data_IF_675105407915
#
_entry.id   IF_675105407915
#
_cell.length_a   1.000
_cell.length_b   1.000
_cell.length_c   1.000
_cell.angle_alpha   90.00
_cell.angle_beta   90.00
_cell.angle_gamma   90.00
#
_symmetry.space_group_name_H-M   'P 1'
#
loop_
_entity.id
_entity.type
_entity.pdbx_description
1 polymer ?
#
# COMPACT_ATOMS: atom_id res chain seq x y z
N UNK A 1 5.25 -6.84 1.87
CA UNK A 1 5.25 -6.41 2.91
C UNK A 1 4.12 -4.84 2.85
N UNK A 2 3.32 -4.66 3.61
CA UNK A 2 2.88 -3.18 3.90
C UNK A 2 2.86 -2.09 3.81
N UNK A 3 2.61 -0.98 4.03
CA UNK A 3 3.57 0.51 4.21
C UNK A 3 4.14 0.05 5.52
N UNK A 4 3.05 -0.08 6.67
CA UNK A 4 3.28 -0.63 7.70
C UNK A 4 4.74 -1.31 8.16
N UNK A 5 4.54 -1.91 7.24
CA UNK A 5 5.56 -3.61 7.63
C UNK A 5 7.00 -2.71 7.28
N UNK A 6 6.90 -1.57 6.00
CA UNK A 6 7.81 -1.27 5.29
C UNK A 6 8.61 0.28 6.76
N UNK A 7 7.29 0.84 6.98
CA UNK A 7 8.23 1.91 7.60
C UNK A 7 8.85 1.32 9.02
N UNK A 8 8.89 0.35 9.24
CA UNK A 8 9.39 -0.62 10.83
C UNK A 8 10.40 -1.27 10.30
N UNK A 9 10.41 -1.93 8.93
CA UNK A 9 11.70 -2.31 8.69
C UNK A 9 12.70 -1.18 8.20
N UNK A 10 12.25 -0.02 7.81
CA UNK A 10 13.12 1.29 7.31
C UNK A 10 13.92 1.85 9.22
N UNK A 11 12.59 1.41 9.97
CA UNK A 11 12.80 2.21 11.32
C UNK A 11 14.31 1.30 11.50
N UNK A 12 14.55 -0.33 11.44
CA UNK A 12 15.38 -1.25 12.16
C UNK A 12 16.53 -0.65 10.99
N UNK A 13 16.45 -0.28 9.98
CA UNK A 13 17.65 -0.41 9.19
C UNK A 13 18.20 1.18 9.10
N UNK A 14 17.39 1.90 9.46
CA UNK A 14 18.06 3.59 9.32
C UNK A 14 18.24 3.74 11.29
N UNK A 15 18.02 3.03 11.74
CA UNK A 15 18.12 3.30 13.06
C UNK A 15 19.28 2.81 14.22
N UNK A 16 19.46 3.33 15.09
CA UNK A 16 20.83 2.88 16.07
C UNK A 16 20.79 1.42 16.48
N UNK A 17 19.57 0.45 16.26
CA UNK A 17 19.40 -0.89 16.53
C UNK A 17 19.55 -1.76 15.24
N UNK A 18 20.28 -0.88 13.90
CA UNK A 18 20.90 -1.59 12.70
C UNK A 18 22.44 -2.40 13.26
N UNK A 19 22.12 -3.52 12.83
CA UNK A 19 23.57 -4.54 12.86
C UNK A 19 24.35 -4.34 12.12
N UNK A 20 25.90 -4.53 12.42
CA UNK A 20 27.13 -4.20 11.57
C UNK A 20 26.62 -4.75 10.18
N UNK A 21 27.58 -4.23 9.47
CA UNK A 21 27.09 -4.68 7.78
C UNK A 21 28.48 -5.95 7.57
N UNK A 22 27.95 -6.33 7.91
CA UNK A 22 29.05 -8.05 7.62
C UNK A 22 28.27 -9.33 7.10
N UNK A 23 29.14 -9.76 6.03
CA UNK A 23 28.21 -10.71 5.52
C UNK A 23 27.33 -12.05 6.08
N UNK A 24 27.88 -12.20 6.86
CA UNK A 24 27.01 -13.13 7.87
C UNK A 24 25.55 -12.44 8.36
N UNK A 25 25.66 -11.30 8.43
CA UNK A 25 24.17 -10.69 9.27
C UNK A 25 23.49 -10.54 8.26
N UNK A 26 24.38 -9.78 7.13
CA UNK A 26 23.59 -9.90 5.89
C UNK A 26 22.88 -11.23 5.01
N UNK A 27 23.43 -12.11 5.17
CA UNK A 27 22.69 -13.90 5.18
C UNK A 27 21.96 -13.88 5.80
N UNK A 28 22.34 -13.87 7.19
CA UNK A 28 21.24 -14.10 8.39
C UNK A 28 19.80 -13.49 7.93
N UNK A 29 19.98 -11.68 7.71
CA UNK A 29 18.65 -10.97 7.45
C UNK A 29 17.47 -11.64 6.11
N UNK A 30 18.71 -12.02 5.18
CA UNK A 30 17.72 -12.49 3.91
C UNK A 30 17.68 -14.15 3.94
N UNK A 31 18.18 -14.60 4.70
CA UNK A 31 17.65 -16.06 5.44
C UNK A 31 16.39 -16.03 5.82
N UNK A 32 16.51 -15.32 7.24
CA UNK A 32 15.05 -14.82 7.83
C UNK A 32 14.06 -14.17 7.30
N UNK A 33 14.29 -12.93 6.01
CA UNK A 33 12.88 -12.63 5.08
C UNK A 33 12.40 -13.43 4.18
N UNK A 34 13.38 -14.14 3.68
CA UNK A 34 12.49 -15.59 3.35
C UNK A 34 11.97 -16.57 3.53
N UNK A 35 12.04 -16.75 4.77
CA UNK A 35 11.45 -17.67 5.45
C UNK A 35 10.53 -17.28 6.28
N UNK A 36 10.09 -15.85 6.33
CA UNK A 36 9.06 -15.39 7.09
C UNK A 36 8.55 -14.89 6.06
N UNK A 37 8.46 -14.83 4.18
CA UNK A 37 7.75 -13.95 3.46
C UNK A 37 6.19 -14.49 3.55
N UNK A 38 6.08 -15.69 3.60
CA UNK A 38 4.39 -16.20 3.74
C UNK A 38 3.62 -15.53 4.77
N UNK A 39 4.30 -15.14 6.11
CA UNK A 39 3.90 -14.57 7.06
C UNK A 39 3.96 -12.70 7.03
N UNK A 40 4.92 -12.41 6.31
CA UNK A 40 5.08 -11.30 6.10
C UNK A 40 3.65 -10.91 4.94
N UNK A 41 3.38 -11.45 3.55
CA UNK A 41 2.56 -11.35 2.80
C UNK A 41 1.15 -11.22 3.73
N UNK A 42 0.52 -12.43 4.74
CA UNK A 42 -0.40 -12.60 4.92
C UNK A 42 -0.55 -11.54 6.15
N UNK A 43 0.36 -10.91 7.09
CA UNK A 43 0.51 -9.49 7.82
C UNK A 43 0.19 -8.52 7.14
N UNK A 44 0.86 -8.48 6.12
CA UNK A 44 0.49 -6.91 5.38
C UNK A 44 -1.06 -7.14 4.82
N UNK A 45 -1.42 -8.36 4.14
CA UNK A 45 -2.99 -8.31 4.11
C UNK A 45 -4.20 -7.75 5.52
N UNK A 46 -3.84 -8.08 6.70
CA UNK A 46 -4.20 -7.64 7.70
C UNK A 46 -4.23 -6.01 8.01
N UNK A 47 -3.11 -5.78 7.66
CA UNK A 47 -2.64 -3.87 7.91
C UNK A 47 -3.45 -3.39 7.23
N UNK A 48 -3.73 -4.11 5.74
CA UNK A 48 -4.22 -3.14 4.56
C UNK A 48 -6.00 -3.58 5.14
N UNK A 49 -6.62 -4.25 5.26
CA UNK A 49 -7.68 -3.97 6.09
C UNK A 49 -8.35 -3.36 7.48
N UNK A 50 -7.05 -3.26 8.06
CA UNK A 50 -7.34 -2.83 9.26
C UNK A 50 -6.88 -0.73 8.87
N UNK A 51 -5.87 -0.63 7.70
CA UNK A 51 -6.05 0.62 7.53
C UNK A 51 -7.28 1.40 6.65
N UNK A 52 -8.37 0.81 6.30
CA UNK A 52 -9.19 1.13 6.08
C UNK A 52 -10.38 1.52 7.03
N UNK A 53 -11.60 2.47 6.61
CA UNK A 53 -12.38 2.96 7.59
C UNK A 53 -12.89 2.17 7.40
N UNK A 54 -13.50 2.05 9.08
CA UNK A 54 -14.40 1.02 9.42
C UNK A 54 -15.71 1.30 9.73
N UNK A 55 -16.34 2.93 9.17
CA UNK A 55 -17.48 3.61 8.64
C UNK A 55 -18.08 2.40 8.28
N UNK A 56 -17.39 2.15 6.97
CA UNK A 56 -18.19 1.50 5.68
C UNK A 56 -18.47 -0.19 6.45
N UNK A 57 -19.21 -0.90 6.55
CA UNK A 57 -19.84 -1.99 6.59
C UNK A 57 -18.84 -3.19 5.06
N UNK A 58 -18.99 -2.61 4.21
CA UNK A 58 -18.19 -3.30 3.34
C UNK A 58 -16.72 -3.53 3.42
N UNK A 59 -15.92 -2.68 4.20
CA UNK A 59 -14.21 -3.05 4.91
C UNK A 59 -14.15 -3.98 5.46
N UNK A 60 -14.67 -4.96 4.99
CA UNK A 60 -14.50 -6.08 6.09
C UNK A 60 -12.99 -6.79 5.93
N UNK A 61 -12.35 -7.11 7.07
CA UNK A 61 -11.01 -7.88 7.52
C UNK A 61 -10.94 -9.18 7.16
N UNK A 62 -12.04 -9.74 7.28
CA UNK A 62 -12.31 -11.21 7.22
C UNK A 62 -12.38 -11.58 5.72
N UNK A 63 -12.51 -10.52 4.86
CA UNK A 63 -13.25 -10.95 3.35
C UNK A 63 -13.06 -9.52 2.29
N UNK A 64 -12.39 -10.04 0.97
CA UNK A 64 -13.08 -8.85 0.10
C UNK A 64 -14.27 -8.97 -0.32
N UNK A 65 -15.34 -7.54 -0.01
CA UNK A 65 -16.49 -6.95 -0.24
C UNK A 65 -16.50 -7.05 -2.04
N UNK A 66 -17.33 -7.27 -2.35
CA UNK A 66 -17.47 -6.36 -3.71
C UNK A 66 -17.13 -5.03 -3.99
N UNK A 67 -17.48 -4.52 -2.88
CA UNK A 67 -16.99 -2.97 -3.26
C UNK A 67 -15.98 -2.55 -1.34
N UNK A 68 -14.69 -1.94 -2.20
CA UNK A 68 -14.21 -1.22 -1.37
C UNK A 68 -14.45 0.27 -1.19
N UNK A 69 -14.13 0.84 -0.17
CA UNK A 69 -14.50 2.19 0.30
C UNK A 69 -12.75 2.82 0.77
N UNK A 70 -12.33 3.84 0.02
CA UNK A 70 -11.08 4.26 0.85
C UNK A 70 -11.47 5.63 1.33
N UNK A 71 -11.27 6.37 1.92
CA UNK A 71 -11.43 7.11 2.84
C UNK A 71 -10.22 7.47 3.92
N UNK A 72 -9.77 8.95 3.77
CA UNK A 72 -9.27 9.65 3.30
C UNK A 72 -8.74 9.70 1.82
N UNK A 73 -9.29 9.46 0.71
CA UNK A 73 -8.58 9.57 -0.96
C UNK A 73 -8.05 10.94 -0.95
N UNK A 74 -8.47 11.76 -1.03
CA UNK A 74 -8.21 13.21 -0.99
C UNK A 74 -7.86 14.29 0.12
N UNK A 75 -6.59 14.56 0.42
CA UNK A 75 -6.74 16.17 0.90
C UNK A 75 -7.42 17.57 0.88
N UNK A 76 -8.27 18.20 1.65
CA UNK A 76 -8.76 18.86 1.36
C UNK A 76 -8.34 20.10 2.58
N UNK A 77 -7.79 21.49 1.52
CA UNK A 77 -7.45 22.57 2.16
C UNK A 77 -8.56 23.59 2.52
N UNK A 78 -8.77 24.26 3.25
CA UNK A 78 -9.66 25.33 3.68
C UNK A 78 -9.92 26.76 2.70
N UNK A 79 -9.25 27.00 2.06
CA UNK A 79 -9.44 27.51 0.92
C UNK A 79 -9.67 26.67 -0.55
N UNK A 80 -10.54 25.66 -0.13
CA UNK A 80 -11.03 24.76 -1.29
C UNK A 80 -10.03 24.06 -1.83
N UNK A 81 -8.78 24.13 -2.00
CA UNK A 81 -7.82 23.48 -3.09
C UNK A 81 -8.20 22.13 -2.68
N UNK A 82 -7.60 20.57 -3.26
CA UNK A 82 -7.96 19.27 -3.16
C UNK A 82 -6.92 18.88 -4.19
N UNK A 83 -5.76 17.90 -3.49
CA UNK A 83 -4.86 17.24 -4.11
C UNK A 83 -5.25 15.34 -3.77
N UNK A 84 -4.80 14.91 -4.38
CA UNK A 84 -4.69 13.18 -4.07
C UNK A 84 -3.39 12.92 -2.71
N UNK A 85 -4.50 12.35 -2.07
CA UNK A 85 -3.54 12.54 -0.56
C UNK A 85 -2.32 11.38 -0.93
N UNK A 86 -0.99 11.64 0.46
CA UNK A 86 0.00 10.24 0.44
C UNK A 86 -0.95 8.69 0.87
N UNK A 87 -1.74 9.42 1.72
CA UNK A 87 -2.71 8.18 2.44
C UNK A 87 -3.49 7.55 1.31
N UNK A 88 -4.41 8.10 0.45
CA UNK A 88 -5.26 7.51 -0.24
C UNK A 88 -4.24 6.79 -1.57
N UNK A 89 -2.86 7.45 -2.02
CA UNK A 89 -1.99 6.49 -3.02
C UNK A 89 -1.21 5.28 -2.36
N UNK A 90 -1.04 5.32 -0.96
CA UNK A 90 -0.34 4.63 -0.56
C UNK A 90 -1.53 3.31 -0.28
N UNK A 91 -2.73 3.51 0.16
CA UNK A 91 -4.03 2.69 0.40
C UNK A 91 -4.39 1.75 -1.46
N UNK A 92 -3.98 2.23 -2.11
CA UNK A 92 -4.34 1.68 -3.29
C UNK A 92 -3.34 0.79 -3.50
N UNK A 93 -1.72 1.63 -3.29
CA UNK A 93 -1.00 1.23 -3.76
C UNK A 93 -0.87 -0.88 -3.00
N UNK A 94 -1.17 -0.41 -1.59
CA UNK A 94 -1.46 -1.83 -1.04
C UNK A 94 -2.65 -3.18 -0.80
N UNK A 95 -3.92 -2.40 -1.48
CA UNK A 95 -4.81 -2.75 -2.22
C UNK A 95 -4.25 -3.80 -3.45
N UNK A 96 -3.23 -3.17 -4.35
CA UNK A 96 -2.97 -3.69 -5.57
C UNK A 96 -2.26 -4.70 -5.29
N UNK A 97 -1.06 -4.45 -4.39
CA UNK A 97 0.07 -5.28 -4.13
C UNK A 97 -0.84 -7.25 -4.09
N UNK A 98 -1.46 -7.26 -3.40
CA UNK A 98 -1.77 -8.46 -3.02
C UNK A 98 -1.93 -9.20 -4.32
N UNK A 99 -2.89 -9.07 -5.84
CA UNK A 99 -3.14 -8.96 -6.71
C UNK A 99 -1.91 -9.44 -7.74
N UNK A 100 -0.93 -8.19 -7.62
CA UNK A 100 0.42 -8.74 -8.42
C UNK A 100 0.88 -9.73 -7.70
N UNK A 101 0.99 -9.99 -6.81
CA UNK A 101 1.84 -10.95 -6.04
C UNK A 101 1.08 -12.59 -6.53
N UNK A 102 -0.25 -12.57 -6.31
CA UNK A 102 -0.78 -13.77 -6.37
C UNK A 102 -0.35 -14.12 -7.89
N UNK A 103 -0.42 -13.52 -9.00
CA UNK A 103 -0.33 -13.39 -10.61
C UNK A 103 1.11 -13.63 -10.59
N UNK A 104 1.87 -13.90 -9.77
CA UNK A 104 3.26 -13.93 -10.16
C UNK A 104 4.28 -12.57 -10.54
N UNK A 105 3.34 -11.69 -11.01
CA UNK A 105 3.72 -9.99 -11.29
C UNK A 105 4.73 -9.84 -10.31
N UNK A 106 5.89 -9.16 -11.00
CA UNK A 106 6.28 -7.99 -10.19
C UNK A 106 5.26 -6.53 -9.71
N UNK A 107 5.72 -6.15 -8.41
CA UNK A 107 5.11 -5.47 -7.77
C UNK A 107 5.46 -4.12 -8.98
N UNK A 108 4.19 -2.94 -8.94
CA UNK A 108 5.16 -1.71 -9.85
C UNK A 108 5.92 -0.99 -8.65
N UNK A 109 6.67 -0.48 -8.78
CA UNK A 109 7.48 1.20 -8.15
C UNK A 109 6.07 2.10 -8.17
N UNK A 110 6.31 2.71 -6.86
CA UNK A 110 5.32 3.70 -6.35
C UNK A 110 5.33 4.57 -7.24
N UNK A 111 6.63 5.09 -8.31
CA UNK A 111 5.73 6.01 -9.11
C UNK A 111 5.34 5.91 -10.50
N UNK A 112 5.22 4.44 -10.86
CA UNK A 112 4.32 3.54 -12.26
C UNK A 112 3.55 3.03 -11.53
N UNK A 113 2.85 2.73 -9.71
CA UNK A 113 1.77 2.10 -9.21
C UNK A 113 0.37 2.84 -9.67
N UNK A 114 -0.56 1.67 -9.55
CA UNK A 114 -2.03 2.00 -9.61
C UNK A 114 -2.60 3.18 -9.02
N UNK A 115 -1.87 4.10 -7.69
CA UNK A 115 -2.02 5.02 -6.84
C UNK A 115 -1.77 6.14 -7.99
N UNK A 116 -0.53 6.19 -8.36
CA UNK A 116 0.44 7.00 -9.53
C UNK A 116 -1.02 7.40 -10.44
N UNK A 117 -1.09 6.31 -11.14
CA UNK A 117 -2.06 6.50 -12.22
C UNK A 117 -3.17 7.10 -11.27
N UNK A 118 -3.86 6.77 -10.70
CA UNK A 118 -5.11 7.21 -10.15
C UNK A 118 -4.56 8.50 -9.81
N UNK A 119 -3.69 9.06 -9.44
CA UNK A 119 -3.21 10.46 -8.94
C UNK A 119 -3.50 11.29 -10.39
N UNK A 120 -2.89 10.90 -11.55
CA UNK A 120 -2.34 11.42 -12.42
C UNK A 120 -3.83 11.53 -13.28
N UNK A 121 -4.28 11.10 -13.59
CA UNK A 121 -6.10 10.99 -13.69
C UNK A 121 -6.54 12.14 -13.39
N UNK A 122 -7.08 11.83 -11.49
CA UNK A 122 -7.86 12.75 -10.81
C UNK A 122 -6.87 14.32 -11.46
N UNK A 123 -6.08 14.34 -11.03
CA UNK A 123 -4.99 15.64 -11.80
C UNK A 123 -5.45 15.95 -13.23
N UNK A 124 -5.56 15.51 -13.97
CA UNK A 124 -6.33 15.69 -15.07
C UNK A 124 -8.02 16.26 -15.45
N UNK A 125 -8.53 15.27 -14.20
CA UNK A 125 -9.97 15.23 -14.99
C UNK A 125 -10.53 16.10 -13.68
N UNK A 126 -10.09 16.10 -12.71
CA UNK A 126 -11.09 16.44 -11.30
C UNK A 126 -12.32 15.49 -10.96
N UNK A 127 -13.31 16.39 -10.84
CA UNK A 127 -14.23 15.68 -10.15
C UNK A 127 -15.28 16.01 -11.06
N UNK A 128 -15.03 15.15 -12.19
CA UNK A 128 -16.48 15.28 -13.93
C UNK A 128 -16.83 13.64 -14.01
N UNK A 129 -16.91 12.86 -12.90
CA UNK A 129 -17.90 11.69 -12.73
C UNK A 129 -17.21 10.97 -13.79
N UNK A 130 -15.80 11.23 -14.36
CA UNK A 130 -14.94 9.61 -15.23
C UNK A 130 -14.96 8.65 -14.39
N UNK A 131 -14.98 7.38 -15.00
CA UNK A 131 -14.31 6.48 -14.06
C UNK A 131 -12.96 5.90 -14.46
N UNK A 132 -11.80 5.61 -13.76
CA UNK A 132 -10.24 5.36 -13.79
C UNK A 132 -10.77 3.86 -14.00
N UNK A 133 -10.14 3.73 -14.71
CA UNK A 133 -9.97 1.39 -14.44
C UNK A 133 -8.73 1.30 -15.18
N UNK A 134 -7.92 0.43 -13.84
CA UNK A 134 -6.61 -0.16 -13.86
C UNK A 134 -6.93 -1.77 -14.31
N UNK A 135 -5.28 -2.50 -13.78
CA UNK A 135 -5.59 -4.15 -14.36
C UNK A 135 -6.26 -4.59 -12.66
N UNK A 136 -6.34 -4.07 -12.17
CA UNK A 136 -7.17 -4.63 -10.58
C UNK A 136 -8.15 -3.87 -10.29
N UNK A 137 -8.79 -2.47 -10.58
CA UNK A 137 -9.75 -1.57 -10.09
C UNK A 137 -10.42 -0.94 -11.04
#
# INVERSE_FOLDING_TARGET
>A
MSNKQRQEWDRQVAGEEMPPITLENVMSTFRHLNASKADTFTQGLIDIFKSLSWDYKTNNPCMFGKRIIIAPLLDVWRSGWVRFSSDGHTKIDDLARPFYVLDGRNVPDYRVSDGAKLDAFFSENQFNGKVFECDYF
#
